data_IF_797978761144
#
_entry.id   IF_797978761144
#
_cell.length_a   1.000
_cell.length_b   1.000
_cell.length_c   1.000
_cell.angle_alpha   90.00
_cell.angle_beta   90.00
_cell.angle_gamma   90.00
#
_symmetry.space_group_name_H-M   'P 1'
#
loop_
_entity.id
_entity.type
_entity.pdbx_description
1 polymer ?
#
# COMPACT_ATOMS: atom_id res chain seq x y z
N UNK A 1 -27.10 -9.08 -17.26
CA UNK A 1 -25.97 -8.44 -16.66
C UNK A 1 -24.73 -9.46 -15.36
N UNK A 2 -24.09 -9.97 -15.82
CA UNK A 2 -23.99 -10.85 -15.06
C UNK A 2 -22.64 -9.90 -13.84
N UNK A 3 -23.37 -10.03 -12.36
CA UNK A 3 -23.12 -9.61 -11.54
C UNK A 3 -21.15 -10.29 -11.21
N UNK A 4 -20.25 -8.96 -11.50
CA UNK A 4 -19.18 -9.56 -12.15
C UNK A 4 -18.99 -9.83 -10.65
N UNK A 5 -17.79 -11.12 -10.10
CA UNK A 5 -17.73 -11.77 -8.71
C UNK A 5 -16.85 -10.72 -8.31
N UNK A 6 -17.05 -9.94 -6.77
CA UNK A 6 -16.15 -9.28 -5.77
C UNK A 6 -14.74 -10.10 -5.98
N UNK A 7 -14.89 -11.22 -6.38
CA UNK A 7 -13.79 -12.47 -5.93
C UNK A 7 -12.74 -11.98 -6.66
N UNK A 8 -12.82 -11.72 -8.02
CA UNK A 8 -11.73 -11.18 -8.82
C UNK A 8 -10.65 -10.00 -8.24
N UNK A 9 -11.18 -9.28 -7.82
CA UNK A 9 -10.84 -8.16 -7.62
C UNK A 9 -9.69 -8.47 -6.40
N UNK A 10 -9.60 -9.18 -5.56
CA UNK A 10 -8.26 -9.68 -4.85
C UNK A 10 -7.31 -9.93 -4.86
N UNK A 11 -7.43 -10.44 -6.70
CA UNK A 11 -6.20 -11.04 -7.70
C UNK A 11 -5.39 -9.49 -8.34
N UNK A 12 -6.11 -8.45 -8.12
CA UNK A 12 -5.29 -6.93 -9.00
C UNK A 12 -4.40 -6.18 -8.19
N UNK A 13 -3.64 -6.13 -8.99
CA UNK A 13 -2.30 -4.78 -8.73
C UNK A 13 -3.27 -3.78 -7.98
N UNK A 14 -2.43 -3.07 -7.64
CA UNK A 14 -2.77 -1.66 -6.91
C UNK A 14 -3.12 -0.93 -8.26
N UNK A 15 -2.50 -0.80 -9.56
CA UNK A 15 -2.78 0.68 -10.85
C UNK A 15 -4.15 -0.23 -11.17
N UNK A 16 -3.96 -1.75 -11.61
CA UNK A 16 -5.21 -2.18 -11.94
C UNK A 16 -6.75 -1.90 -10.86
N UNK A 17 -6.41 -1.88 -9.71
CA UNK A 17 -7.90 -1.98 -8.93
C UNK A 17 -7.70 -0.58 -8.82
N UNK A 18 -7.19 0.69 -9.23
CA UNK A 18 -7.08 2.18 -8.95
C UNK A 18 -8.15 2.10 -10.50
N UNK A 19 -7.66 1.13 -11.78
CA UNK A 19 -8.12 2.15 -12.96
C UNK A 19 -9.38 1.18 -13.05
N UNK A 20 -9.43 0.42 -12.38
CA UNK A 20 -11.38 -0.46 -12.31
C UNK A 20 -12.03 0.89 -11.58
N UNK A 21 -11.30 1.03 -10.09
CA UNK A 21 -12.19 2.12 -9.56
C UNK A 21 -12.37 3.20 -10.08
N UNK A 22 -11.83 4.13 -11.04
CA UNK A 22 -11.83 4.86 -11.85
C UNK A 22 -12.87 5.03 -12.93
N UNK A 23 -12.99 4.08 -13.12
CA UNK A 23 -14.00 3.24 -14.22
C UNK A 23 -15.17 3.25 -13.77
N UNK A 24 -15.61 2.69 -12.32
CA UNK A 24 -16.67 2.33 -11.20
C UNK A 24 -17.41 3.79 -11.57
N UNK A 25 -16.46 5.09 -10.71
CA UNK A 25 -17.15 6.27 -10.41
C UNK A 25 -17.38 7.13 -11.76
N UNK A 26 -16.88 6.36 -12.90
CA UNK A 26 -17.13 7.49 -13.86
C UNK A 26 -18.60 6.57 -14.59
N UNK A 27 -18.90 5.84 -14.46
CA UNK A 27 -20.08 5.18 -14.43
C UNK A 27 -20.99 5.54 -13.70
N UNK A 28 -21.07 5.57 -12.63
CA UNK A 28 -21.68 5.98 -11.05
C UNK A 28 -22.29 7.88 -11.68
N UNK A 29 -21.29 8.09 -11.85
CA UNK A 29 -21.39 9.72 -12.11
C UNK A 29 -22.05 10.41 -13.16
N UNK A 30 -22.00 8.91 -14.46
CA UNK A 30 -22.63 9.61 -15.58
C UNK A 30 -24.61 9.28 -15.16
N UNK A 31 -24.88 8.07 -13.93
CA UNK A 31 -26.40 8.48 -13.61
C UNK A 31 -27.10 7.61 -14.44
N UNK A 32 -27.24 7.26 -15.56
CA UNK A 32 -27.39 6.16 -16.53
C UNK A 32 -28.08 5.02 -16.17
N UNK A 33 -27.43 4.58 -15.03
CA UNK A 33 -27.69 3.15 -14.31
C UNK A 33 -28.89 2.84 -13.92
N UNK A 34 -29.66 1.89 -13.63
CA UNK A 34 -30.82 1.74 -12.84
C UNK A 34 -30.43 1.74 -11.28
N UNK A 35 -31.31 1.32 -10.64
CA UNK A 35 -31.00 1.34 -9.03
C UNK A 35 -29.68 0.15 -8.98
N UNK A 36 -30.57 -1.24 -9.25
CA UNK A 36 -29.89 -2.23 -9.19
C UNK A 36 -28.22 -2.32 -10.06
N UNK A 37 -28.18 -1.65 -10.90
CA UNK A 37 -27.06 -1.52 -11.28
C UNK A 37 -26.54 -0.65 -11.04
N UNK A 38 -26.85 0.58 -10.42
CA UNK A 38 -26.02 1.76 -9.44
C UNK A 38 -25.03 1.01 -8.29
N UNK A 39 -26.62 -0.31 -7.48
CA UNK A 39 -25.68 -0.73 -6.06
C UNK A 39 -24.79 -1.66 -6.46
N UNK A 40 -24.91 -2.70 -7.69
CA UNK A 40 -23.48 -3.75 -8.27
C UNK A 40 -22.36 -2.54 -8.29
N UNK A 41 -22.56 -1.54 -8.63
CA UNK A 41 -21.19 -0.60 -9.40
C UNK A 41 -20.88 -0.15 -7.97
N UNK A 42 -21.37 0.76 -6.43
CA UNK A 42 -21.40 0.62 -5.60
C UNK A 42 -20.49 -0.57 -4.82
N UNK A 43 -21.03 -1.30 -5.07
CA UNK A 43 -20.34 -2.87 -3.88
C UNK A 43 -19.26 -3.12 -5.01
N UNK A 44 -18.97 -3.06 -6.02
CA UNK A 44 -17.52 -3.16 -6.69
C UNK A 44 -16.97 -2.04 -6.47
N UNK A 45 -16.97 -0.69 -6.46
CA UNK A 45 -16.33 0.13 -6.00
C UNK A 45 -15.63 0.36 -4.87
N UNK A 46 -16.35 0.00 -3.35
CA UNK A 46 -16.01 -0.29 -2.28
C UNK A 46 -15.23 -1.03 -2.01
N UNK A 47 -15.60 -3.02 -2.68
CA UNK A 47 -14.28 -3.64 -2.97
C UNK A 47 -12.74 -3.10 -3.43
N UNK A 48 -13.10 -2.46 -4.49
CA UNK A 48 -11.86 -1.94 -4.96
C UNK A 48 -10.95 -1.00 -4.05
N UNK A 49 -11.64 0.16 -3.54
CA UNK A 49 -11.40 1.41 -2.50
C UNK A 49 -10.39 0.37 -1.37
N UNK A 50 -11.11 -1.03 -0.66
CA UNK A 50 -10.45 -1.79 -0.06
C UNK A 50 -9.17 -2.42 -0.42
N UNK A 51 -9.32 -3.55 -1.76
CA UNK A 51 -7.81 -3.58 -1.94
C UNK A 51 -7.06 -2.63 -2.41
N UNK A 52 -7.04 -1.61 -2.88
CA UNK A 52 -6.15 -0.32 -3.26
C UNK A 52 -5.97 0.41 -1.42
N UNK A 53 -6.25 0.08 -0.32
CA UNK A 53 -6.13 0.25 0.85
C UNK A 53 -5.07 -0.71 1.20
N UNK A 54 -5.40 -1.95 1.06
CA UNK A 54 -4.09 -2.87 1.64
C UNK A 54 -3.36 -2.95 0.99
N UNK A 55 -3.32 -2.57 -0.37
CA UNK A 55 -1.80 -2.45 -1.01
C UNK A 55 -1.32 -1.29 -0.56
N UNK A 56 -1.58 0.04 0.36
CA UNK A 56 -1.01 1.19 0.47
C UNK A 56 -0.90 0.93 2.17
N UNK A 57 -1.23 0.20 2.73
CA UNK A 57 -1.13 -0.29 4.09
C UNK A 57 0.62 -0.78 3.82
N UNK A 58 0.21 -2.33 3.11
CA UNK A 58 1.63 -2.88 3.03
C UNK A 58 2.69 -2.21 2.29
N UNK A 59 2.60 -1.46 1.54
CA UNK A 59 3.78 -0.62 1.13
C UNK A 59 4.33 0.31 1.93
N UNK A 60 3.68 1.06 2.95
CA UNK A 60 3.94 2.02 4.07
C UNK A 60 4.69 1.05 5.17
N UNK A 61 4.02 -0.05 5.26
CA UNK A 61 4.50 -0.99 6.53
C UNK A 61 6.26 -1.47 5.27
N UNK A 62 6.15 -1.90 4.45
CA UNK A 62 7.62 -1.85 3.65
C UNK A 62 8.49 -0.41 3.84
N UNK A 63 8.33 0.23 3.56
CA UNK A 63 8.74 1.52 3.78
C UNK A 63 9.27 1.89 5.18
N UNK A 64 8.39 1.45 6.21
CA UNK A 64 8.82 1.83 7.80
C UNK A 64 9.78 0.77 8.08
N UNK A 65 10.06 -0.65 7.65
CA UNK A 65 10.87 -1.55 8.02
C UNK A 65 12.10 -1.43 7.13
N UNK A 66 12.07 -0.69 6.30
CA UNK A 66 13.59 -0.31 5.16
C UNK A 66 14.17 0.57 6.54
N UNK A 67 13.12 1.54 6.49
CA UNK A 67 13.51 2.77 7.41
C UNK A 67 14.71 2.41 9.02
N UNK A 68 13.66 1.88 9.34
CA UNK A 68 14.05 1.22 10.90
C UNK A 68 15.79 0.17 10.70
N UNK A 69 15.79 -0.60 9.46
CA UNK A 69 16.50 -1.38 9.06
C UNK A 69 17.61 -0.37 8.97
N UNK A 70 17.84 0.64 8.11
CA UNK A 70 18.81 1.78 7.89
C UNK A 70 19.02 2.61 9.36
N UNK A 71 18.06 2.69 10.26
CA UNK A 71 18.66 3.33 11.61
C UNK A 71 19.68 2.57 12.25
N UNK A 72 19.05 1.08 12.55
CA UNK A 72 19.96 0.09 12.95
C UNK A 72 21.42 -0.19 12.29
N UNK A 73 21.32 0.19 11.05
CA UNK A 73 22.69 0.16 10.21
C UNK A 73 23.63 1.19 10.85
N UNK A 74 23.02 2.41 10.89
CA UNK A 74 23.81 3.17 10.67
C UNK A 74 23.93 3.39 12.31
N UNK A 75 22.81 3.25 13.24
CA UNK A 75 23.71 3.05 14.72
C UNK A 75 24.50 2.13 14.96
N UNK A 76 24.92 0.80 14.21
CA UNK A 76 25.69 0.05 14.41
C UNK A 76 27.38 0.24 13.95
N UNK A 77 27.09 1.21 12.72
CA UNK A 77 28.51 2.00 11.80
C UNK A 77 29.00 3.02 13.08
N UNK A 78 27.95 3.61 13.63
CA UNK A 78 28.37 4.60 14.81
C UNK A 78 29.11 4.27 16.12
N UNK A 79 28.78 3.18 16.24
CA UNK A 79 29.20 2.31 17.54
C UNK A 79 30.29 1.51 17.26
N UNK A 80 30.46 1.21 16.01
CA UNK A 80 32.02 0.82 15.55
C UNK A 80 32.97 1.89 15.53
N UNK A 81 32.21 3.14 15.41
CA UNK A 81 33.48 3.49 15.04
C UNK A 81 33.89 4.49 16.01
N UNK A 82 33.20 4.20 17.27
CA UNK A 82 33.04 5.00 18.76
C UNK A 82 33.82 3.94 19.12
N UNK A 83 34.27 2.77 19.10
CA UNK A 83 34.84 1.98 20.38
C UNK A 83 36.03 2.07 19.47
N UNK A 84 36.68 2.13 18.36
CA UNK A 84 37.71 2.02 17.81
C UNK A 84 38.25 3.12 18.11
N UNK A 85 37.90 4.45 18.41
CA UNK A 85 38.21 5.65 18.53
C UNK A 85 38.59 5.81 19.96
N UNK A 86 37.88 4.28 21.09
CA UNK A 86 38.14 4.36 22.79
C UNK A 86 39.48 3.90 22.94
N UNK A 87 40.02 3.33 21.73
CA UNK A 87 40.96 1.72 22.07
C UNK A 87 42.63 3.02 22.06
N UNK A 88 42.11 3.92 22.05
CA UNK A 88 43.65 4.77 21.59
C UNK A 88 44.08 5.72 22.62
N UNK A 89 43.58 5.96 23.51
CA UNK A 89 43.72 7.18 24.53
C UNK A 89 44.11 6.44 25.87
N UNK A 90 44.69 5.13 26.00
CA UNK A 90 44.88 3.94 27.11
C UNK A 90 46.84 3.71 26.59
N UNK A 91 47.75 4.70 26.33
CA UNK A 91 49.00 4.00 26.51
C UNK A 91 49.97 5.39 25.83
N UNK A 92 49.94 6.24 26.94
CA UNK A 92 51.45 7.33 27.48
C UNK A 92 51.34 7.57 28.54
#
# INVERSE_FOLDING_TARGET
MDAMPLSDISALGYEEARDELVRVVTELEQGSATLEESLALWERGEALARRCEEWLIGAKARLDAARAGAAESAGTAKSAVAADSRGAADSA
#
